data_IF_476538279993
#
_entry.id   IF_476538279993
#
_cell.length_a   1.000
_cell.length_b   1.000
_cell.length_c   1.000
_cell.angle_alpha   90.00
_cell.angle_beta   90.00
_cell.angle_gamma   90.00
#
_symmetry.space_group_name_H-M   'P 1'
#
loop_
_entity.id
_entity.type
_entity.pdbx_description
1 polymer ?
#
# COMPACT_ATOMS: atom_id res chain seq x y z
N UNK A 1 22.04 21.33 4.08
CA UNK A 1 23.66 21.01 3.30
C UNK A 1 24.28 19.68 4.35
N UNK A 2 24.42 19.82 5.72
CA UNK A 2 25.65 19.32 6.14
C UNK A 2 25.00 17.46 6.03
N UNK A 3 23.65 17.29 6.26
CA UNK A 3 22.57 15.88 6.46
C UNK A 3 22.21 15.61 5.01
N UNK A 4 21.76 16.51 4.13
CA UNK A 4 22.09 15.82 2.64
C UNK A 4 23.18 15.64 1.90
N UNK A 5 24.25 16.18 2.44
CA UNK A 5 25.67 15.74 1.96
C UNK A 5 26.01 14.20 2.52
N UNK A 6 25.88 14.36 3.70
CA UNK A 6 25.54 12.84 4.51
C UNK A 6 25.24 11.60 4.04
N UNK A 7 23.73 12.06 3.81
CA UNK A 7 22.93 10.85 2.93
C UNK A 7 23.41 10.59 1.58
N UNK A 8 23.40 11.67 0.73
CA UNK A 8 24.37 11.55 -0.46
C UNK A 8 25.74 10.24 -0.56
N UNK A 9 27.09 11.14 0.13
CA UNK A 9 28.00 10.24 1.08
C UNK A 9 27.62 8.61 0.83
N UNK A 10 26.67 8.57 1.62
CA UNK A 10 26.22 6.98 2.08
C UNK A 10 25.84 6.17 1.42
N UNK A 11 24.55 6.85 -0.19
CA UNK A 11 24.02 6.68 -0.84
C UNK A 11 25.28 6.01 -2.23
N UNK A 12 26.14 6.79 -2.14
CA UNK A 12 27.22 6.62 -3.12
C UNK A 12 28.51 5.31 -2.75
N UNK A 13 28.72 5.12 -1.31
CA UNK A 13 29.61 4.16 -1.01
C UNK A 13 28.48 2.94 -1.37
N UNK A 14 26.96 2.79 -0.78
CA UNK A 14 26.61 1.67 -1.13
C UNK A 14 25.73 1.69 -2.32
N UNK A 15 26.49 2.28 -3.30
CA UNK A 15 26.47 2.02 -4.40
C UNK A 15 24.72 1.87 -5.17
N UNK A 16 23.76 2.36 -4.25
CA UNK A 16 22.61 2.98 -4.43
C UNK A 16 21.98 4.29 -4.84
N UNK A 17 21.05 4.27 -5.26
CA UNK A 17 20.45 6.11 -5.81
C UNK A 17 19.70 6.56 -4.91
N UNK A 18 20.34 7.27 -3.76
CA UNK A 18 19.72 8.23 -2.82
C UNK A 18 18.27 9.26 -2.95
N UNK A 19 18.02 9.20 -4.25
CA UNK A 19 17.06 10.38 -5.49
C UNK A 19 15.77 9.62 -5.94
N UNK A 20 15.84 8.17 -5.92
CA UNK A 20 14.86 7.47 -6.45
C UNK A 20 14.02 6.97 -5.40
N UNK A 21 12.51 6.43 -5.79
CA UNK A 21 11.69 6.03 -4.93
C UNK A 21 10.76 5.19 -5.50
N UNK A 22 11.14 3.90 -5.96
CA UNK A 22 10.73 3.13 -7.22
C UNK A 22 10.02 2.32 -5.84
N UNK A 23 10.14 1.90 -4.35
CA UNK A 23 9.31 1.51 -3.31
C UNK A 23 7.91 1.88 -3.32
N UNK A 24 7.28 3.26 -3.70
CA UNK A 24 6.04 3.61 -3.47
C UNK A 24 4.97 2.83 -4.22
N UNK A 25 5.44 2.77 -5.54
CA UNK A 25 4.74 2.41 -6.70
C UNK A 25 3.56 1.08 -6.54
N UNK A 26 4.21 -0.23 -6.13
CA UNK A 26 3.48 -0.93 -5.56
C UNK A 26 2.18 -0.92 -4.79
N UNK A 27 2.56 -0.15 -3.86
CA UNK A 27 1.48 0.02 -3.03
C UNK A 27 -0.08 1.10 -3.54
N UNK A 28 0.54 2.32 -4.43
CA UNK A 28 -0.36 3.52 -4.80
C UNK A 28 -0.84 2.61 -5.96
N UNK A 29 -0.23 1.74 -6.51
CA UNK A 29 -1.30 0.71 -7.58
C UNK A 29 -1.94 -0.62 -7.21
N UNK A 30 -1.77 -0.99 -5.78
CA UNK A 30 -2.75 -1.68 -5.13
C UNK A 30 -3.61 -1.63 -4.20
N UNK A 31 -3.83 -0.18 -4.11
CA UNK A 31 -4.55 1.13 -3.06
C UNK A 31 -5.75 1.11 -4.39
N UNK A 32 -5.24 1.88 -5.55
CA UNK A 32 -6.31 2.29 -6.45
C UNK A 32 -6.86 1.14 -6.74
N UNK A 33 -6.80 0.08 -7.09
CA UNK A 33 -7.66 -1.38 -7.07
C UNK A 33 -8.57 -1.70 -6.23
N UNK A 34 -7.51 -1.63 -5.36
CA UNK A 34 -8.51 -2.30 -3.81
C UNK A 34 -9.55 -1.28 -3.56
N UNK A 35 -9.63 -0.02 -3.67
CA UNK A 35 -10.50 1.51 -3.41
C UNK A 35 -12.03 0.73 -3.73
N UNK A 36 -11.84 0.47 -4.87
CA UNK A 36 -13.19 0.38 -5.66
C UNK A 36 -14.14 -0.65 -5.14
N UNK A 37 -13.64 -1.68 -5.11
CA UNK A 37 -13.77 -3.02 -4.05
C UNK A 37 -14.43 -2.83 -2.84
N UNK A 38 -14.01 -1.73 -1.70
CA UNK A 38 -14.44 -1.50 -0.52
C UNK A 38 -15.72 -0.95 -0.94
N UNK A 39 -16.17 -0.47 -1.88
CA UNK A 39 -17.48 0.87 -1.99
C UNK A 39 -18.59 -0.03 -2.20
N UNK A 40 -18.91 -1.45 -2.74
CA UNK A 40 -19.94 -2.28 -2.76
C UNK A 40 -19.68 -3.31 -1.64
N UNK A 41 -20.88 -3.97 -1.18
CA UNK A 41 -21.20 -5.12 0.04
C UNK A 41 -20.94 -6.72 -0.69
N UNK A 42 -20.40 -6.52 -2.09
CA UNK A 42 -20.16 -7.67 -2.78
C UNK A 42 -19.08 -8.39 -2.39
N UNK A 43 -18.79 -9.79 -2.60
CA UNK A 43 -17.90 -10.67 -2.41
C UNK A 43 -16.46 -10.55 -3.26
N UNK A 44 -15.44 -10.35 -2.42
CA UNK A 44 -13.98 -10.14 -3.41
C UNK A 44 -13.27 -11.45 -3.70
N UNK A 45 -13.19 -11.83 -4.52
CA UNK A 45 -11.90 -12.99 -4.51
C UNK A 45 -11.02 -13.08 -5.43
N UNK A 46 -11.18 -11.50 -5.78
CA UNK A 46 -9.99 -10.80 -7.07
C UNK A 46 -8.47 -11.19 -6.72
N UNK A 47 -7.88 -11.56 -5.16
CA UNK A 47 -6.75 -11.08 -4.29
C UNK A 47 -6.36 -12.52 -4.04
N UNK A 48 -5.44 -12.71 -3.27
CA UNK A 48 -4.81 -13.88 -2.40
C UNK A 48 -5.92 -13.71 -1.01
N UNK A 49 -6.10 -14.94 -0.37
CA UNK A 49 -6.81 -15.04 0.82
C UNK A 49 -6.89 -14.55 1.75
N UNK A 50 -5.58 -13.92 2.22
CA UNK A 50 -5.39 -12.83 3.26
C UNK A 50 -5.96 -12.05 2.59
N UNK A 51 -5.79 -11.00 1.34
CA UNK A 51 -7.00 -9.59 1.27
C UNK A 51 -8.34 -10.08 0.90
N UNK A 52 -8.83 -11.13 0.57
CA UNK A 52 -9.99 -11.18 0.19
C UNK A 52 -10.63 -11.31 1.77
N UNK A 53 -9.92 -12.25 2.38
CA UNK A 53 -10.50 -12.45 4.19
C UNK A 53 -10.74 -11.21 4.93
N UNK A 54 -9.45 -9.93 4.95
CA UNK A 54 -9.77 -8.54 5.30
C UNK A 54 -10.93 -7.68 5.08
N UNK A 55 -10.82 -7.70 3.25
CA UNK A 55 -11.76 -7.23 3.06
C UNK A 55 -13.66 -7.64 3.33
N UNK A 56 -13.53 -8.44 3.38
CA UNK A 56 -14.90 -9.46 3.61
C UNK A 56 -15.10 -9.08 4.99
N UNK A 57 -14.12 -9.21 6.35
CA UNK A 57 -13.99 -8.72 7.18
C UNK A 57 -14.55 -7.19 7.84
N UNK A 58 -13.67 -6.28 7.02
CA UNK A 58 -14.09 -5.07 6.95
C UNK A 58 -14.99 -4.66 6.70
N UNK A 59 -15.98 -5.89 5.98
CA UNK A 59 -17.01 -5.26 4.98
C UNK A 59 -18.29 -5.62 6.23
N UNK A 60 -17.85 -6.46 6.43
CA UNK A 60 -19.23 -6.82 8.10
C UNK A 60 -18.80 -6.41 9.36
N UNK A 61 -18.03 -5.83 9.48
CA UNK A 61 -17.78 -4.59 10.75
C UNK A 61 -18.37 -3.18 10.07
N UNK A 62 -18.71 -2.72 9.16
CA UNK A 62 -19.04 -1.37 8.82
C UNK A 62 -20.76 -1.71 8.29
N UNK A 63 -21.19 -3.18 8.21
CA UNK A 63 -22.29 -3.37 8.22
C UNK A 63 -22.83 -3.13 9.79
N UNK A 64 -22.25 -3.82 10.62
CA UNK A 64 -22.32 -3.86 11.82
C UNK A 64 -22.71 -2.03 12.81
N UNK A 65 -21.64 -1.83 11.92
CA UNK A 65 -21.78 -0.17 13.05
C UNK A 65 -22.76 0.89 12.59
N UNK A 66 -23.12 0.45 11.16
CA UNK A 66 -24.32 1.42 9.94
C UNK A 66 -25.77 0.77 11.35
N UNK A 67 -26.00 -0.51 11.79
CA UNK A 67 -27.47 -1.18 12.97
C UNK A 67 -26.69 -0.09 14.03
#
# INVERSE_FOLDING_TARGET
ALYEHKIFVQGAVWNINSFDQMGVELGKQLANKILPELKGDEPVTSHDSSTNGLIAAFKRLRAEGRD
#
